data_IF_091397934060
#
_entry.id   IF_091397934060
#
_cell.length_a   1.000
_cell.length_b   1.000
_cell.length_c   1.000
_cell.angle_alpha   90.00
_cell.angle_beta   90.00
_cell.angle_gamma   90.00
#
_symmetry.space_group_name_H-M   'P 1'
#
loop_
_entity.id
_entity.type
_entity.pdbx_description
1 polymer ?
#
# COMPACT_ATOMS: atom_id res chain seq x y z
N UNK A 1 38.69 -54.88 20.73
CA UNK A 1 37.63 -53.69 20.09
C UNK A 1 36.65 -52.96 20.49
N UNK A 2 36.30 -52.50 22.04
CA UNK A 2 35.47 -51.49 22.59
C UNK A 2 36.20 -50.43 22.85
N UNK A 3 37.65 -50.35 22.65
CA UNK A 3 38.14 -48.67 23.05
C UNK A 3 38.04 -47.93 21.49
N UNK A 4 38.01 -48.66 20.20
CA UNK A 4 38.07 -47.85 19.32
C UNK A 4 36.79 -46.94 19.09
N UNK A 5 35.71 -47.58 19.49
CA UNK A 5 34.03 -47.01 19.08
C UNK A 5 33.67 -45.90 20.39
N UNK A 6 34.72 -45.96 21.43
CA UNK A 6 34.42 -44.70 22.47
C UNK A 6 35.16 -43.45 21.81
N UNK A 7 36.07 -43.62 21.03
CA UNK A 7 36.82 -42.39 20.53
C UNK A 7 35.91 -41.91 19.23
N UNK A 8 35.05 -42.81 18.47
CA UNK A 8 34.63 -42.23 17.31
C UNK A 8 33.61 -41.74 17.71
N UNK A 9 32.95 -41.79 18.73
CA UNK A 9 31.62 -41.18 19.50
C UNK A 9 32.08 -40.11 19.62
N UNK A 10 33.34 -39.42 20.21
CA UNK A 10 33.28 -38.15 20.82
C UNK A 10 33.56 -37.51 19.42
N UNK A 11 34.10 -37.80 18.20
CA UNK A 11 34.60 -37.27 16.78
C UNK A 11 33.15 -36.38 16.43
N UNK A 12 32.19 -37.94 16.25
CA UNK A 12 30.36 -37.42 16.27
C UNK A 12 29.90 -36.24 16.63
N UNK A 13 30.05 -35.91 17.97
CA UNK A 13 29.65 -35.12 18.63
C UNK A 13 30.33 -33.89 18.86
N UNK A 14 31.15 -33.34 17.89
CA UNK A 14 31.98 -32.40 18.06
C UNK A 14 31.70 -32.00 16.57
N UNK A 15 31.75 -32.77 15.43
CA UNK A 15 30.85 -32.47 14.47
C UNK A 15 29.81 -32.06 14.39
N UNK A 16 28.67 -32.61 15.16
CA UNK A 16 27.38 -31.95 15.48
C UNK A 16 27.62 -30.82 16.12
N UNK A 17 28.31 -30.57 16.74
CA UNK A 17 28.27 -29.05 17.20
C UNK A 17 28.68 -28.01 16.67
N UNK A 18 29.93 -28.53 15.61
CA UNK A 18 30.56 -27.61 15.11
C UNK A 18 29.09 -27.30 13.28
N UNK A 19 29.11 -28.34 12.98
CA UNK A 19 27.67 -27.55 12.02
C UNK A 19 26.57 -27.18 12.61
N UNK A 20 25.68 -27.16 13.86
CA UNK A 20 24.76 -26.34 14.60
C UNK A 20 25.56 -24.73 14.48
N UNK A 21 26.50 -25.23 14.98
CA UNK A 21 27.47 -23.81 14.92
C UNK A 21 27.47 -22.46 13.98
N UNK A 22 27.17 -23.55 12.33
CA UNK A 22 28.12 -23.07 11.90
C UNK A 22 26.58 -22.64 10.83
N UNK A 23 25.20 -23.07 11.44
CA UNK A 23 24.06 -22.63 11.23
C UNK A 23 23.65 -21.57 11.55
N UNK A 24 23.87 -21.18 12.95
CA UNK A 24 23.25 -20.12 13.62
C UNK A 24 24.44 -19.28 12.94
N UNK A 25 25.67 -19.40 12.77
CA UNK A 25 26.54 -18.11 12.23
C UNK A 25 25.70 -17.91 10.33
N UNK A 26 25.37 -18.62 9.85
CA UNK A 26 24.68 -18.41 8.71
C UNK A 26 23.24 -17.31 8.96
N UNK A 27 22.69 -18.16 9.76
CA UNK A 27 21.29 -17.40 10.06
C UNK A 27 21.93 -15.82 10.93
N UNK A 28 22.65 -15.47 11.25
CA UNK A 28 23.15 -14.23 12.17
C UNK A 28 23.60 -13.42 11.03
N UNK A 29 25.02 -13.68 10.37
CA UNK A 29 25.48 -13.27 9.01
C UNK A 29 24.72 -12.89 7.67
N UNK A 30 23.80 -13.85 7.31
CA UNK A 30 22.67 -13.72 6.38
C UNK A 30 21.97 -12.74 6.23
N UNK A 31 21.58 -11.82 6.65
CA UNK A 31 21.16 -10.37 7.29
C UNK A 31 21.95 -9.80 6.09
N UNK A 32 20.42 -9.61 4.82
CA UNK A 32 20.51 -8.85 3.59
C UNK A 32 20.92 -7.58 3.34
N UNK A 33 22.20 -6.91 3.49
CA UNK A 33 23.21 -5.93 3.18
C UNK A 33 22.20 -5.64 1.87
N UNK A 34 21.34 -4.67 1.50
CA UNK A 34 21.05 -3.72 0.31
C UNK A 34 19.69 -4.19 -0.29
N UNK A 35 18.71 -3.61 0.75
CA UNK A 35 17.85 -2.20 -0.11
C UNK A 35 17.52 -1.38 1.21
N UNK A 36 16.94 0.11 0.88
CA UNK A 36 15.89 0.40 1.93
C UNK A 36 14.78 -0.50 2.09
N UNK A 37 14.76 -1.43 2.41
CA UNK A 37 13.21 -2.19 2.98
C UNK A 37 12.18 -0.98 3.64
N UNK A 38 11.63 -0.19 2.96
CA UNK A 38 10.44 0.51 3.22
C UNK A 38 9.80 -0.28 4.51
N UNK A 39 9.22 -0.35 5.24
CA UNK A 39 8.87 -1.68 5.70
C UNK A 39 7.41 -1.32 5.35
N UNK A 40 7.00 -2.00 4.85
CA UNK A 40 5.12 -1.76 4.50
C UNK A 40 4.47 -2.62 5.45
N UNK A 41 4.11 -1.80 6.06
CA UNK A 41 3.65 -2.46 7.71
C UNK A 41 1.89 -2.46 6.87
N UNK A 42 0.95 -4.00 7.08
CA UNK A 42 0.19 -3.61 6.97
C UNK A 42 -0.91 -2.58 7.65
N UNK A 43 -1.27 -1.38 6.88
CA UNK A 43 -2.13 -0.20 7.32
C UNK A 43 -3.54 -0.73 7.50
N UNK A 44 -3.96 -0.60 8.75
CA UNK A 44 -5.15 -1.15 9.14
C UNK A 44 -6.38 -0.15 9.07
N UNK A 45 -5.33 1.33 9.37
CA UNK A 45 -5.95 2.57 9.12
C UNK A 45 -6.26 2.74 8.08
N UNK A 46 -5.29 3.03 6.66
CA UNK A 46 -5.49 3.27 5.28
C UNK A 46 -5.95 2.19 4.59
N UNK A 47 -6.15 0.80 5.25
CA UNK A 47 -7.07 -0.17 4.13
C UNK A 47 -8.96 0.53 5.08
N UNK A 48 -9.16 0.60 6.50
CA UNK A 48 -10.13 1.24 6.58
C UNK A 48 -10.46 2.65 6.19
N UNK A 49 -9.87 3.80 5.76
CA UNK A 49 -10.01 5.24 5.31
C UNK A 49 -10.31 4.79 3.66
N UNK A 50 -9.83 3.69 3.04
CA UNK A 50 -9.88 3.84 1.40
C UNK A 50 -11.20 2.68 1.40
N UNK A 51 -11.74 2.16 2.32
CA UNK A 51 -12.53 1.32 2.36
C UNK A 51 -13.98 2.35 2.65
N UNK A 52 -13.91 3.26 3.48
CA UNK A 52 -15.01 4.14 3.79
C UNK A 52 -15.10 5.06 3.00
N UNK A 53 -13.80 5.78 2.21
CA UNK A 53 -13.94 7.05 0.84
C UNK A 53 -14.67 6.25 -0.06
N UNK A 54 -13.87 4.91 -0.47
CA UNK A 54 -15.17 4.56 -1.70
C UNK A 54 -16.58 4.42 -1.84
N UNK A 55 -16.92 4.17 0.30
CA UNK A 55 -18.76 4.25 0.66
C UNK A 55 -19.22 5.25 1.18
N UNK A 56 -18.43 6.94 0.72
CA UNK A 56 -18.75 7.66 1.56
C UNK A 56 -19.98 8.46 0.36
N UNK A 57 -20.94 8.34 0.71
CA UNK A 57 -21.87 9.15 -0.32
C UNK A 57 -21.66 10.55 -0.41
N UNK A 58 -22.08 11.26 -1.67
CA UNK A 58 -21.81 12.37 -2.30
C UNK A 58 -23.12 13.27 -2.46
N UNK A 59 -23.27 14.55 -2.39
CA UNK A 59 -24.19 15.22 -2.86
C UNK A 59 -24.71 15.39 -4.18
N UNK A 60 -23.91 14.48 -5.55
CA UNK A 60 -24.08 14.23 -6.41
C UNK A 60 -25.42 13.09 -6.64
N UNK A 61 -26.67 13.38 -5.98
CA UNK A 61 -27.54 12.18 -6.48
C UNK A 61 -27.70 11.16 -5.55
N UNK A 62 -27.06 11.12 -4.49
CA UNK A 62 -26.90 10.09 -3.50
C UNK A 62 -25.77 9.38 -4.19
N UNK A 63 -24.46 9.23 -4.90
CA UNK A 63 -23.84 8.39 -5.68
C UNK A 63 -22.49 8.28 -4.46
N UNK A 64 -22.29 7.10 -4.44
CA UNK A 64 -20.73 6.69 -3.59
C UNK A 64 -19.88 7.32 -4.48
N UNK A 65 -18.36 8.35 -3.68
CA UNK A 65 -17.39 8.61 -4.16
C UNK A 65 -16.66 7.44 -4.96
N UNK A 66 -16.84 6.09 -4.81
CA UNK A 66 -16.82 5.04 -5.82
C UNK A 66 -17.09 4.89 -6.92
N UNK A 67 -18.74 5.11 -7.20
CA UNK A 67 -19.34 5.44 -8.07
C UNK A 67 -18.95 6.56 -8.73
N UNK A 68 -18.73 7.94 -8.61
CA UNK A 68 -17.77 8.96 -9.30
C UNK A 68 -16.79 8.60 -9.63
N UNK A 69 -15.50 8.02 -8.87
CA UNK A 69 -14.12 7.41 -9.71
C UNK A 69 -14.16 6.47 -10.84
N UNK A 70 -15.33 5.83 -10.53
CA UNK A 70 -15.38 4.36 -11.74
C UNK A 70 -16.63 4.95 -12.75
N UNK A 71 -17.08 6.19 -12.99
CA UNK A 71 -17.57 6.37 -14.50
C UNK A 71 -16.16 7.72 -14.67
N UNK A 72 -15.13 8.54 -13.48
CA UNK A 72 -14.47 9.26 -14.35
C UNK A 72 -13.02 8.11 -14.96
N UNK A 73 -13.02 7.12 -14.10
CA UNK A 73 -12.20 6.10 -15.41
C UNK A 73 -12.58 5.69 -16.65
N UNK A 74 -14.02 5.37 -16.38
CA UNK A 74 -14.51 4.57 -17.67
C UNK A 74 -14.25 5.71 -18.99
N UNK A 75 -14.29 6.81 -18.61
CA UNK A 75 -14.45 7.95 -19.62
C UNK A 75 -13.07 8.77 -20.36
N UNK A 76 -12.15 8.39 -19.27
CA UNK A 76 -10.90 8.91 -19.07
C UNK A 76 -11.09 10.71 -19.36
N UNK A 77 -12.00 10.95 -18.58
CA UNK A 77 -12.21 12.53 -17.73
C UNK A 77 -13.44 13.00 -19.09
N UNK A 78 -13.85 12.74 -19.55
CA UNK A 78 -15.07 12.82 -19.96
C UNK A 78 -16.30 12.43 -19.34
N UNK A 79 -16.38 12.56 -17.70
CA UNK A 79 -17.35 12.20 -16.75
C UNK A 79 -18.85 12.15 -17.69
N UNK A 80 -19.39 10.65 -17.79
CA UNK A 80 -21.32 10.83 -18.58
C UNK A 80 -21.94 11.39 -16.82
N UNK A 81 -21.55 11.13 -15.67
CA UNK A 81 -22.03 12.14 -14.41
C UNK A 81 -21.70 13.44 -14.03
N UNK A 82 -22.55 14.16 -14.41
CA UNK A 82 -22.66 15.52 -13.93
C UNK A 82 -23.36 16.23 -12.61
N UNK A 83 -22.44 16.65 -11.85
CA UNK A 83 -22.01 17.06 -10.64
C UNK A 83 -22.68 18.65 -10.23
N UNK A 84 -23.79 19.15 -10.33
CA UNK A 84 -23.98 20.45 -10.56
C UNK A 84 -23.14 21.07 -11.81
N UNK A 85 -21.92 21.98 -11.07
CA UNK A 85 -21.02 22.56 -12.24
C UNK A 85 -19.74 22.04 -12.39
N UNK A 86 -19.68 20.57 -11.67
CA UNK A 86 -18.54 19.34 -11.47
C UNK A 86 -18.84 18.23 -12.30
N UNK A 87 -17.77 17.98 -13.15
CA UNK A 87 -18.16 16.52 -13.56
C UNK A 87 -17.35 15.53 -12.33
N UNK A 88 -17.64 14.09 -12.63
CA UNK A 88 -17.54 13.12 -11.79
C UNK A 88 -16.02 12.87 -11.09
N UNK A 89 -15.25 13.34 -12.25
CA UNK A 89 -14.19 13.30 -12.06
C UNK A 89 -13.74 14.51 -11.04
N UNK A 90 -14.09 15.36 -11.01
CA UNK A 90 -13.65 17.17 -10.24
C UNK A 90 -14.54 16.71 -9.30
N UNK A 91 -15.80 16.55 -9.03
CA UNK A 91 -16.37 15.98 -7.84
C UNK A 91 -15.61 15.03 -6.71
N UNK A 92 -15.52 13.98 -6.92
CA UNK A 92 -14.63 13.41 -6.72
C UNK A 92 -13.58 13.77 -6.16
N UNK A 93 -12.94 14.16 -6.70
CA UNK A 93 -11.52 14.77 -6.27
C UNK A 93 -11.57 15.91 -5.22
N UNK A 94 -12.93 16.70 -5.44
CA UNK A 94 -13.07 17.71 -4.62
C UNK A 94 -13.17 16.76 -3.18
N UNK A 95 -13.91 15.46 -3.04
CA UNK A 95 -14.36 14.91 -1.98
C UNK A 95 -13.07 14.18 -1.37
N UNK A 96 -12.17 13.43 -2.19
CA UNK A 96 -11.26 12.85 -1.80
C UNK A 96 -10.47 13.91 -0.84
N UNK A 97 -10.31 15.46 -1.54
CA UNK A 97 -9.07 16.29 -0.97
C UNK A 97 -10.00 16.48 0.24
N UNK A 98 -11.57 16.71 0.41
CA UNK A 98 -11.63 17.49 1.69
C UNK A 98 -11.53 16.44 2.94
N UNK A 99 -11.93 14.85 2.30
CA UNK A 99 -11.70 13.96 3.42
C UNK A 99 -10.15 13.46 3.93
N UNK A 100 -8.94 13.64 2.93
CA UNK A 100 -8.18 13.67 3.17
C UNK A 100 -7.21 15.08 4.37
N UNK A 101 -7.86 16.00 3.84
CA UNK A 101 -7.47 17.04 4.77
C UNK A 101 -8.49 16.81 6.13
N UNK A 102 -9.49 16.44 6.12
CA UNK A 102 -10.09 16.41 7.82
C UNK A 102 -9.69 15.60 8.62
N UNK A 103 -9.33 14.02 7.92
CA UNK A 103 -8.72 13.10 8.34
C UNK A 103 -7.18 13.41 8.58
N UNK A 104 -6.28 13.82 7.98
CA UNK A 104 -4.45 13.63 7.89
C UNK A 104 -4.19 15.19 8.53
N UNK A 105 -4.74 15.70 7.35
CA UNK A 105 -3.99 17.64 7.21
C UNK A 105 -3.93 18.09 8.37
N UNK A 106 -5.44 18.25 9.36
CA UNK A 106 -5.66 18.55 10.42
C UNK A 106 -5.15 18.18 11.30
N UNK A 107 -4.46 17.03 11.25
CA UNK A 107 -4.48 16.53 12.17
C UNK A 107 -2.38 16.34 12.43
N UNK A 108 -1.84 17.17 11.21
CA UNK A 108 -0.68 16.77 10.67
C UNK A 108 -0.24 15.12 10.61
N UNK A 109 -0.96 14.86 10.17
CA UNK A 109 -0.43 13.34 9.58
C UNK A 109 0.21 13.74 8.26
N UNK A 110 1.68 13.09 8.01
CA UNK A 110 1.68 13.28 6.56
C UNK A 110 1.04 12.34 5.55
N UNK A 111 1.04 12.15 4.59
CA UNK A 111 0.35 11.40 3.58
C UNK A 111 0.90 11.29 2.12
N UNK A 112 0.43 10.30 1.74
CA UNK A 112 0.62 10.55 0.33
C UNK A 112 -0.78 8.98 -0.36
N UNK A 113 -1.21 9.77 -1.34
CA UNK A 113 -2.30 9.03 -1.73
C UNK A 113 -2.46 9.53 -3.33
N UNK A 114 -2.34 8.26 -3.94
CA UNK A 114 -2.50 8.46 -5.10
C UNK A 114 -3.70 7.80 -6.14
N UNK A 115 -4.07 7.57 -7.47
CA UNK A 115 -4.86 7.03 -8.28
C UNK A 115 -4.25 6.02 -9.19
N UNK A 116 -3.82 4.51 -9.90
CA UNK A 116 -2.95 4.28 -10.82
C UNK A 116 -4.21 3.71 -11.67
N UNK A 117 -3.80 3.22 -12.65
CA UNK A 117 -4.31 2.38 -13.72
C UNK A 117 -3.57 1.14 -13.41
N UNK A 118 -2.18 0.80 -12.69
CA UNK A 118 -1.62 -0.30 -12.99
C UNK A 118 -1.47 -0.90 -10.97
N UNK A 119 -1.32 -1.68 -10.93
CA UNK A 119 -1.21 -2.39 -9.65
C UNK A 119 0.90 -1.66 -9.04
N UNK A 120 0.58 -0.61 -8.32
CA UNK A 120 2.32 -0.73 -7.67
C UNK A 120 2.74 0.56 -8.50
N UNK A 121 2.75 1.14 -9.49
CA UNK A 121 3.13 2.14 -10.73
C UNK A 121 2.88 3.57 -9.60
N UNK A 122 3.50 4.25 -10.37
CA UNK A 122 3.13 5.71 -10.68
C UNK A 122 2.11 6.48 -11.78
N UNK A 123 1.47 7.25 -11.82
CA UNK A 123 0.35 7.15 -12.51
C UNK A 123 0.77 7.59 -13.76
N UNK A 124 0.41 6.81 -15.01
CA UNK A 124 0.79 7.69 -16.30
C UNK A 124 -0.92 7.67 -16.99
N UNK A 125 -2.02 7.95 -16.17
CA UNK A 125 -3.01 7.98 -17.29
C UNK A 125 -4.41 8.39 -16.35
N UNK A 126 -3.85 8.55 -14.88
CA UNK A 126 -4.60 9.74 -14.04
C UNK A 126 -3.90 10.69 -13.17
N UNK A 127 -2.77 11.28 -13.64
CA UNK A 127 -2.24 12.25 -13.27
C UNK A 127 -3.24 13.27 -12.40
N UNK A 128 -4.07 13.45 -12.79
CA UNK A 128 -4.79 14.27 -11.40
C UNK A 128 -5.41 13.76 -10.33
N UNK A 129 -5.07 12.59 -9.78
CA UNK A 129 -5.46 11.93 -8.28
C UNK A 129 -3.56 11.89 -7.58
N UNK A 130 -3.43 12.83 -7.48
CA UNK A 130 -1.84 12.81 -6.52
C UNK A 130 -2.41 13.82 -5.27
N UNK A 131 -2.49 13.40 -3.92
CA UNK A 131 -2.66 14.35 -3.45
C UNK A 131 -1.42 14.16 -1.87
N UNK A 132 -0.86 14.77 -1.13
CA UNK A 132 0.21 15.02 -0.97
C UNK A 132 1.65 14.71 -1.16
N UNK A 133 2.51 14.66 -0.01
CA UNK A 133 4.38 14.28 -0.81
C UNK A 133 4.35 12.75 -0.29
N UNK A 134 5.32 12.18 -1.28
CA UNK A 134 5.93 10.62 -1.01
C UNK A 134 6.59 10.83 0.06
N UNK A 135 6.13 9.55 0.92
CA UNK A 135 6.87 9.18 2.31
C UNK A 135 8.92 8.72 1.43
N UNK A 136 8.98 9.49 2.57
CA UNK A 136 10.65 9.11 2.56
C UNK A 136 10.94 8.36 3.58
N UNK A 137 10.54 8.02 4.33
CA UNK A 137 10.81 7.06 5.12
C UNK A 137 10.15 5.84 5.57
N UNK A 138 9.92 5.57 7.09
CA UNK A 138 8.81 4.32 6.86
C UNK A 138 7.31 4.63 7.24
N UNK A 139 6.29 3.94 6.32
CA UNK A 139 4.78 4.55 6.07
C UNK A 139 4.36 2.83 6.41
N UNK A 140 3.02 2.98 6.55
CA UNK A 140 2.19 2.46 6.17
C UNK A 140 1.15 2.41 5.40
N UNK A 141 1.33 1.47 3.96
CA UNK A 141 0.95 1.28 2.82
C UNK A 141 -0.43 0.54 2.68
N UNK A 142 -1.43 0.83 2.02
CA UNK A 142 -2.63 0.09 1.30
C UNK A 142 -3.15 0.07 0.33
N UNK A 143 -3.20 -0.53 -0.86
CA UNK A 143 -3.90 -0.12 -2.34
C UNK A 143 -5.15 -1.02 -2.09
N UNK A 144 -6.24 -0.46 -2.72
CA UNK A 144 -7.66 -1.09 -2.90
C UNK A 144 -7.67 -1.18 -4.29
N UNK A 145 -8.50 -1.98 -5.23
CA UNK A 145 -8.71 -2.14 -6.45
C UNK A 145 -10.37 -1.65 -6.08
N UNK A 146 -10.78 -0.74 -7.26
CA UNK A 146 -11.49 -0.57 -7.69
C UNK A 146 -11.99 -1.08 -9.20
N UNK A 147 -13.59 -2.00 -9.20
CA UNK A 147 -13.38 -2.66 -10.69
C UNK A 147 -14.56 -1.97 -11.23
N UNK A 148 -14.59 -1.62 -12.59
CA UNK A 148 -15.65 -0.62 -13.51
C UNK A 148 -15.89 -1.86 -14.75
N UNK A 149 -16.49 -1.39 -15.46
CA UNK A 149 -16.76 -2.29 -16.47
C UNK A 149 -15.69 -2.14 -17.61
N UNK A 150 -15.09 -1.80 -18.10
CA UNK A 150 -13.70 -1.40 -19.10
C UNK A 150 -12.69 -1.62 -18.04
N UNK A 151 -12.37 -1.74 -17.02
CA UNK A 151 -10.90 -1.97 -16.14
C UNK A 151 -11.10 -2.18 -14.70
N UNK A 152 -9.84 -1.67 -13.99
CA UNK A 152 -9.62 -1.90 -12.72
C UNK A 152 -8.84 -0.56 -12.39
N UNK A 153 -8.96 -0.03 -11.33
CA UNK A 153 -8.17 1.37 -10.92
C UNK A 153 -7.65 1.19 -9.69
N UNK A 154 -6.42 1.35 -9.03
CA UNK A 154 -5.61 0.58 -8.00
C UNK A 154 -5.75 2.36 -7.18
N UNK A 155 -6.47 2.40 -5.85
CA UNK A 155 -6.18 3.48 -5.01
C UNK A 155 -5.35 3.28 -3.89
N UNK A 156 -4.35 4.28 -3.58
CA UNK A 156 -3.15 3.92 -3.07
C UNK A 156 -2.66 4.68 -2.09
N UNK A 157 -2.76 4.86 -0.69
CA UNK A 157 -2.48 5.47 0.71
C UNK A 157 -1.26 4.95 1.21
N UNK A 158 -0.49 5.75 1.20
CA UNK A 158 1.05 5.63 2.30
C UNK A 158 0.53 6.99 3.23
N UNK A 159 0.77 6.08 4.55
CA UNK A 159 0.88 7.14 5.45
C UNK A 159 1.90 7.44 6.19
N UNK A 160 3.32 8.66 6.57
CA UNK A 160 4.26 8.46 7.07
C UNK A 160 4.23 8.70 8.62
N UNK A 161 4.83 7.70 8.81
CA UNK A 161 5.52 7.89 10.41
C UNK A 161 7.02 8.66 10.60
#
# INVERSE_FOLDING_TARGET
MRKAQSEMLGLVLIVLLISVGILIAIVIFSKPIGKEVRYEQEGFFAANFLSTLVKSDSDCRGRSVGELLQDCAETHGNSAIVCGERDSCGQARFLISNLLDVVFSERGVKFYFTISDREGNTPDSLEDFVFGEPCSGEFESKTRPLVFNNGVIYLKLDICH
#
